data_IF_019243441959
#
_entry.id   IF_019243441959
#
_cell.length_a   1.000
_cell.length_b   1.000
_cell.length_c   1.000
_cell.angle_alpha   90.00
_cell.angle_beta   90.00
_cell.angle_gamma   90.00
#
_symmetry.space_group_name_H-M   'P 1'
#
loop_
_entity.id
_entity.type
_entity.pdbx_description
1 polymer ?
#
# COMPACT_ATOMS: atom_id res chain seq x y z
N UNK A 1 -13.51 -40.24 31.59
CA UNK A 1 -13.41 -41.78 32.02
C UNK A 1 -14.44 -41.42 33.52
N UNK A 2 -16.00 -41.55 33.75
CA UNK A 2 -16.79 -41.55 34.78
C UNK A 2 -16.60 -42.35 35.53
N UNK A 3 -15.73 -40.96 36.79
CA UNK A 3 -15.90 -41.97 38.36
C UNK A 3 -17.57 -41.37 38.70
N UNK A 4 -18.49 -42.22 38.34
CA UNK A 4 -19.62 -42.62 39.30
C UNK A 4 -19.46 -42.13 40.96
N UNK A 5 -20.38 -40.89 40.77
CA UNK A 5 -21.09 -40.68 42.36
C UNK A 5 -21.36 -41.72 43.66
N UNK A 6 -20.56 -42.13 43.75
CA UNK A 6 -20.67 -43.28 44.79
C UNK A 6 -21.07 -42.48 46.33
N UNK A 7 -21.71 -42.68 47.05
CA UNK A 7 -22.04 -42.38 48.12
C UNK A 7 -21.28 -42.39 49.25
N UNK A 8 -20.85 -41.08 49.13
CA UNK A 8 -19.58 -40.79 50.54
C UNK A 8 -19.61 -41.92 51.48
N UNK A 9 -18.85 -42.89 51.26
CA UNK A 9 -18.94 -43.83 52.22
C UNK A 9 -18.88 -43.36 54.10
N UNK A 10 -18.12 -42.08 54.16
CA UNK A 10 -18.26 -41.35 55.48
C UNK A 10 -19.55 -41.18 56.19
N UNK A 11 -20.35 -40.71 54.79
CA UNK A 11 -22.06 -40.57 55.19
C UNK A 11 -22.71 -41.52 56.05
N UNK A 12 -22.61 -43.19 55.37
CA UNK A 12 -22.97 -44.05 55.95
C UNK A 12 -22.12 -44.61 56.94
N UNK A 13 -20.85 -44.24 57.08
CA UNK A 13 -20.13 -44.44 58.43
C UNK A 13 -20.76 -43.38 59.56
N UNK A 14 -21.15 -42.13 59.60
CA UNK A 14 -20.90 -40.89 60.53
C UNK A 14 -22.73 -41.71 60.49
N UNK A 15 -24.07 -42.10 59.73
CA UNK A 15 -24.64 -42.76 60.36
C UNK A 15 -25.21 -44.01 61.04
N UNK A 16 -24.24 -44.89 60.64
CA UNK A 16 -23.73 -46.13 61.43
C UNK A 16 -23.38 -45.62 62.76
N UNK A 17 -22.41 -44.83 62.82
CA UNK A 17 -22.14 -44.48 64.36
C UNK A 17 -23.12 -44.17 65.27
N UNK A 18 -24.26 -43.33 64.49
CA UNK A 18 -25.15 -42.56 64.99
C UNK A 18 -26.02 -43.65 65.56
N UNK A 19 -26.50 -44.53 65.14
CA UNK A 19 -27.47 -45.51 65.34
C UNK A 19 -26.63 -46.59 66.65
N UNK A 20 -25.15 -46.19 66.17
CA UNK A 20 -24.77 -47.10 67.30
C UNK A 20 -24.87 -46.87 68.50
N UNK A 21 -24.41 -45.45 68.85
CA UNK A 21 -25.02 -44.93 69.86
C UNK A 21 -25.61 -44.43 70.34
N UNK A 22 -27.39 -44.83 69.82
CA UNK A 22 -28.32 -44.97 69.72
C UNK A 22 -28.92 -46.10 70.64
N UNK A 23 -28.23 -47.29 70.09
CA UNK A 23 -28.49 -48.62 70.45
C UNK A 23 -27.94 -48.86 72.31
N UNK A 24 -26.32 -47.97 72.13
CA UNK A 24 -25.49 -48.03 73.25
C UNK A 24 -26.34 -47.43 74.77
N UNK A 25 -26.90 -46.21 74.00
CA UNK A 25 -27.55 -45.65 75.18
C UNK A 25 -28.65 -45.87 75.84
N UNK A 26 -29.19 -46.37 74.80
CA UNK A 26 -30.77 -47.71 75.05
C UNK A 26 -30.47 -48.82 76.18
N UNK A 27 -29.28 -49.32 75.29
CA UNK A 27 -28.62 -50.70 76.31
C UNK A 27 -28.54 -50.39 77.65
N UNK A 28 -27.64 -48.98 78.06
CA UNK A 28 -27.31 -48.94 79.13
C UNK A 28 -28.57 -48.39 80.55
N UNK A 29 -29.26 -47.57 79.43
CA UNK A 29 -30.72 -46.99 80.59
C UNK A 29 -31.23 -48.14 81.23
N UNK A 30 -31.74 -49.42 79.36
CA UNK A 30 -32.26 -50.59 80.14
C UNK A 30 -31.38 -51.67 81.18
N UNK A 31 -30.64 -51.98 80.91
CA UNK A 31 -29.78 -52.30 81.78
C UNK A 31 -29.69 -51.63 83.28
N UNK A 32 -29.88 -50.19 83.64
CA UNK A 32 -29.47 -49.31 84.79
C UNK A 32 -30.37 -49.43 85.75
N UNK A 33 -31.94 -49.48 84.51
CA UNK A 33 -33.16 -48.88 85.27
C UNK A 33 -34.29 -50.37 85.48
N UNK A 34 -33.91 -51.50 85.04
CA UNK A 34 -33.85 -52.73 84.50
C UNK A 34 -36.08 -53.10 84.95
N UNK A 35 -36.54 -51.88 84.30
CA UNK A 35 -38.03 -52.13 84.97
C UNK A 35 -38.59 -51.08 83.33
N UNK A 36 -39.24 -51.50 82.66
CA UNK A 36 -39.79 -50.81 81.62
C UNK A 36 -41.37 -50.21 82.43
N UNK A 37 -41.54 -49.48 83.33
CA UNK A 37 -42.93 -49.52 83.48
C UNK A 37 -43.74 -48.40 81.85
N UNK A 38 -44.39 -49.28 81.66
CA UNK A 38 -45.43 -48.40 81.02
C UNK A 38 -46.13 -47.89 81.67
N UNK A 39 -45.19 -46.20 82.21
CA UNK A 39 -45.80 -45.56 83.35
C UNK A 39 -47.02 -45.06 82.22
N UNK A 40 -48.03 -44.50 82.97
CA UNK A 40 -49.24 -44.00 82.35
C UNK A 40 -49.32 -42.53 82.79
N UNK A 41 -48.15 -42.70 83.57
CA UNK A 41 -47.81 -41.12 83.92
C UNK A 41 -46.78 -39.93 82.79
N UNK A 42 -47.22 -38.77 82.36
CA UNK A 42 -45.94 -38.56 81.45
C UNK A 42 -45.06 -37.92 81.97
N UNK A 43 -44.53 -37.59 83.14
CA UNK A 43 -43.41 -37.16 84.02
C UNK A 43 -42.24 -38.14 83.73
N UNK A 44 -42.49 -39.27 83.76
CA UNK A 44 -41.69 -39.97 83.60
C UNK A 44 -41.01 -40.33 82.05
N UNK A 45 -42.21 -40.18 80.73
CA UNK A 45 -41.62 -40.27 80.14
C UNK A 45 -41.02 -39.08 79.32
N UNK A 46 -41.22 -37.13 80.42
CA UNK A 46 -40.01 -36.87 80.32
C UNK A 46 -39.25 -36.69 80.57
N UNK A 47 -38.54 -37.64 81.92
CA UNK A 47 -36.98 -37.59 82.39
C UNK A 47 -36.71 -39.01 81.76
N UNK A 48 -37.29 -39.80 80.86
CA UNK A 48 -36.51 -40.69 79.84
C UNK A 48 -36.19 -39.95 78.35
N UNK A 49 -36.98 -39.12 78.13
CA UNK A 49 -36.71 -37.77 77.13
C UNK A 49 -35.22 -36.95 77.65
N UNK A 50 -35.31 -36.62 78.71
CA UNK A 50 -34.05 -35.68 78.80
C UNK A 50 -33.10 -36.76 79.07
N UNK A 51 -32.71 -37.80 79.71
CA UNK A 51 -31.83 -38.84 79.36
C UNK A 51 -31.26 -39.18 78.12
N UNK A 52 -32.44 -39.67 77.15
CA UNK A 52 -31.87 -39.69 75.62
C UNK A 52 -31.61 -38.67 74.92
N UNK A 53 -32.32 -37.26 74.77
CA UNK A 53 -31.80 -36.29 74.75
C UNK A 53 -30.26 -35.59 75.10
N UNK A 54 -30.26 -35.45 76.31
CA UNK A 54 -29.30 -35.08 77.20
C UNK A 54 -27.79 -35.86 76.19
N UNK A 55 -27.93 -37.20 76.71
CA UNK A 55 -26.47 -38.32 76.21
C UNK A 55 -27.02 -37.71 74.60
N UNK A 56 -27.41 -38.21 73.69
CA UNK A 56 -27.47 -38.76 72.38
C UNK A 56 -27.28 -37.11 71.52
N UNK A 57 -28.35 -36.09 72.05
CA UNK A 57 -27.85 -34.69 71.19
C UNK A 57 -26.51 -34.23 71.09
N UNK A 58 -25.62 -34.34 72.29
CA UNK A 58 -23.97 -33.87 72.45
C UNK A 58 -23.64 -34.41 71.12
N UNK A 59 -23.78 -35.88 70.88
CA UNK A 59 -22.75 -37.06 70.07
C UNK A 59 -23.97 -36.48 68.92
N UNK A 60 -24.87 -36.73 68.47
CA UNK A 60 -25.48 -36.53 67.18
C UNK A 60 -25.57 -35.04 66.76
N UNK A 61 -24.96 -33.69 67.48
CA UNK A 61 -24.60 -32.42 67.11
C UNK A 61 -23.10 -32.33 66.72
N UNK A 62 -22.38 -33.35 67.20
CA UNK A 62 -21.33 -33.32 67.13
C UNK A 62 -20.61 -34.44 65.63
N UNK A 63 -21.25 -35.37 65.40
CA UNK A 63 -21.32 -35.71 64.04
C UNK A 63 -21.93 -34.87 63.25
N UNK A 64 -23.49 -34.46 63.20
CA UNK A 64 -23.78 -33.05 62.55
C UNK A 64 -22.36 -32.16 61.82
N UNK A 65 -21.64 -31.88 63.03
CA UNK A 65 -20.35 -31.11 62.58
C UNK A 65 -19.71 -31.19 62.13
N UNK A 66 -18.91 -32.54 62.09
CA UNK A 66 -18.10 -33.34 60.88
C UNK A 66 -18.77 -33.65 59.82
N UNK A 67 -19.86 -33.97 59.94
CA UNK A 67 -20.69 -34.09 58.54
C UNK A 67 -20.76 -32.68 57.93
N UNK A 68 -20.81 -31.54 58.01
CA UNK A 68 -21.02 -30.23 57.96
C UNK A 68 -19.48 -29.56 57.16
N UNK A 69 -18.41 -29.94 58.40
CA UNK A 69 -16.72 -29.12 57.88
C UNK A 69 -16.78 -30.09 56.93
N UNK A 70 -16.55 -31.78 56.36
CA UNK A 70 -16.88 -32.17 55.62
C UNK A 70 -17.15 -32.09 54.29
N UNK A 71 -18.57 -31.56 54.27
CA UNK A 71 -19.01 -30.98 53.17
C UNK A 71 -18.71 -29.55 52.79
N UNK A 72 -18.12 -29.06 53.46
CA UNK A 72 -17.67 -27.78 53.60
C UNK A 72 -16.24 -27.95 52.89
N UNK A 73 -15.13 -28.65 53.22
CA UNK A 73 -14.25 -29.50 52.44
C UNK A 73 -14.14 -29.65 51.19
N UNK A 74 -15.04 -30.84 51.00
CA UNK A 74 -15.55 -31.11 49.60
C UNK A 74 -15.75 -29.69 48.79
N UNK A 75 -16.72 -29.20 49.35
CA UNK A 75 -17.52 -28.02 48.53
C UNK A 75 -16.15 -26.78 48.42
N UNK A 76 -15.25 -26.44 49.34
CA UNK A 76 -13.51 -25.67 49.18
C UNK A 76 -13.44 -26.74 47.98
N UNK A 77 -12.70 -27.74 47.46
CA UNK A 77 -11.94 -28.75 46.76
C UNK A 77 -12.73 -28.57 45.19
N UNK A 78 -14.00 -28.51 45.14
CA UNK A 78 -14.86 -28.66 44.03
C UNK A 78 -14.87 -27.13 43.43
N UNK A 79 -14.79 -26.08 44.12
CA UNK A 79 -14.86 -24.42 44.05
C UNK A 79 -13.45 -24.25 43.56
N UNK A 80 -12.03 -24.96 44.24
CA UNK A 80 -10.73 -24.89 43.85
C UNK A 80 -10.67 -25.50 42.26
N UNK A 81 -11.05 -26.51 42.18
CA UNK A 81 -11.18 -27.25 40.89
C UNK A 81 -11.68 -26.60 39.55
N UNK A 82 -12.84 -25.51 39.77
CA UNK A 82 -13.56 -25.22 38.79
C UNK A 82 -12.85 -23.94 38.81
N UNK A 83 -12.39 -22.89 39.58
CA UNK A 83 -11.60 -22.14 39.58
C UNK A 83 -10.43 -22.34 38.32
N UNK A 84 -9.81 -23.62 38.53
CA UNK A 84 -8.55 -24.33 37.77
C UNK A 84 -8.97 -24.59 36.25
N UNK A 85 -9.97 -24.76 36.09
CA UNK A 85 -10.59 -25.10 34.67
C UNK A 85 -11.31 -23.58 34.59
N UNK A 86 -11.90 -22.80 35.09
CA UNK A 86 -12.25 -21.80 34.22
C UNK A 86 -11.10 -20.77 33.95
N UNK A 87 -10.11 -20.68 34.76
CA UNK A 87 -8.54 -19.79 34.08
C UNK A 87 -7.86 -20.43 32.97
N UNK A 88 -8.00 -21.99 32.67
CA UNK A 88 -7.44 -23.09 31.61
C UNK A 88 -8.70 -21.97 30.76
N UNK A 89 -9.70 -21.95 30.58
CA UNK A 89 -10.70 -22.13 29.30
C UNK A 89 -10.22 -20.45 29.22
N UNK A 90 -10.13 -19.75 30.20
CA UNK A 90 -10.00 -18.23 30.05
C UNK A 90 -8.54 -17.77 29.19
N UNK A 91 -7.64 -19.10 29.62
CA UNK A 91 -6.20 -18.66 28.47
C UNK A 91 -6.30 -19.64 27.14
N UNK A 92 -7.05 -20.56 27.07
CA UNK A 92 -7.38 -21.27 25.48
C UNK A 92 -8.37 -20.00 25.07
N UNK A 93 -9.24 -19.46 25.43
CA UNK A 93 -9.67 -18.70 24.79
C UNK A 93 -9.48 -17.60 24.10
N UNK A 94 -8.37 -16.70 25.05
CA UNK A 94 -7.00 -15.68 24.56
C UNK A 94 -6.04 -16.20 23.65
N UNK A 95 -5.97 -17.29 23.52
CA UNK A 95 -4.71 -18.07 22.56
C UNK A 95 -5.70 -18.31 21.40
N UNK A 96 -6.89 -18.82 21.70
CA UNK A 96 -8.04 -18.68 20.09
C UNK A 96 -8.04 -17.68 19.60
N UNK A 97 -8.32 -16.55 20.52
CA UNK A 97 -8.64 -15.51 19.59
C UNK A 97 -7.70 -14.46 18.91
N UNK A 98 -6.30 -15.00 19.59
CA UNK A 98 -5.10 -14.55 19.15
C UNK A 98 -4.74 -15.20 17.73
N UNK A 99 -5.08 -16.38 17.70
CA UNK A 99 -4.56 -17.04 16.37
C UNK A 99 -5.83 -16.68 15.29
N UNK A 100 -7.42 -16.69 16.00
CA UNK A 100 -8.28 -15.95 14.79
C UNK A 100 -7.55 -14.82 14.20
N UNK A 101 -7.05 -13.86 14.89
CA UNK A 101 -6.60 -12.33 14.79
C UNK A 101 -5.91 -12.83 13.46
N UNK A 102 -4.66 -13.35 13.84
CA UNK A 102 -3.54 -14.00 12.98
C UNK A 102 -4.00 -13.97 11.75
N UNK A 103 -5.39 -15.58 11.70
CA UNK A 103 -5.54 -16.33 10.78
C UNK A 103 -6.51 -14.88 10.01
N UNK A 104 -7.05 -14.19 10.11
CA UNK A 104 -7.91 -13.07 9.57
C UNK A 104 -6.62 -12.03 8.96
N UNK A 105 -5.56 -11.83 9.63
CA UNK A 105 -4.57 -11.00 8.80
C UNK A 105 -3.97 -11.92 7.27
N UNK A 106 -3.37 -12.96 7.94
CA UNK A 106 -3.09 -14.03 6.26
C UNK A 106 -4.30 -13.93 5.58
N UNK A 107 -5.70 -14.14 5.75
CA UNK A 107 -6.95 -13.95 4.92
C UNK A 107 -6.92 -13.36 4.15
N UNK A 108 -6.84 -11.53 4.87
CA UNK A 108 -7.19 -10.23 3.99
C UNK A 108 -5.70 -10.45 3.39
N UNK A 109 -4.16 -10.77 3.47
CA UNK A 109 -3.02 -10.50 3.02
C UNK A 109 -3.53 -11.24 1.93
N UNK A 110 -3.98 -12.76 1.41
CA UNK A 110 -4.24 -13.54 0.51
C UNK A 110 -5.35 -12.78 -0.44
N UNK A 111 -6.06 -12.12 0.19
CA UNK A 111 -6.90 -11.78 -1.05
C UNK A 111 -6.78 -10.52 -1.55
N UNK A 112 -6.11 -9.52 -0.81
CA UNK A 112 -5.41 -8.66 -1.61
C UNK A 112 -4.33 -9.33 -2.29
N UNK A 113 -3.58 -10.26 -2.37
CA UNK A 113 -2.57 -10.82 -3.40
C UNK A 113 -3.22 -11.36 -4.79
N UNK A 114 -4.29 -12.18 -4.06
CA UNK A 114 -5.35 -12.70 -5.14
C UNK A 114 -5.28 -11.46 -6.28
N UNK A 115 -6.00 -10.32 -5.62
CA UNK A 115 -6.82 -8.94 -6.43
C UNK A 115 -5.56 -8.65 -7.18
N UNK A 116 -4.48 -8.63 -6.78
CA UNK A 116 -3.19 -7.87 -6.83
C UNK A 116 -2.59 -8.78 -8.27
N UNK A 117 -2.47 -10.01 -8.66
CA UNK A 117 -2.32 -10.88 -9.20
C UNK A 117 -3.03 -10.54 -10.61
N UNK A 118 -4.27 -10.48 -10.38
CA UNK A 118 -5.39 -10.30 -11.37
C UNK A 118 -5.35 -9.30 -12.10
N UNK A 119 -5.22 -8.11 -11.39
CA UNK A 119 -4.75 -6.42 -11.79
C UNK A 119 -3.86 -6.55 -12.68
N UNK A 120 -2.64 -7.20 -12.16
CA UNK A 120 -1.52 -6.93 -12.51
C UNK A 120 -1.72 -8.07 -13.89
N UNK A 121 -1.84 -9.22 -14.02
CA UNK A 121 -1.92 -9.44 -15.55
C UNK A 121 -2.85 -9.07 -16.31
N UNK A 122 -3.76 -8.51 -16.15
CA UNK A 122 -4.66 -6.84 -17.18
C UNK A 122 -3.78 -6.12 -17.15
N UNK A 123 -2.94 -5.77 -16.21
CA UNK A 123 -1.92 -4.37 -16.92
C UNK A 123 -0.69 -4.99 -18.15
N UNK A 124 -0.99 -6.31 -17.74
CA UNK A 124 0.43 -6.77 -18.62
C UNK A 124 -0.39 -6.71 -19.85
N UNK A 125 -1.32 -7.31 -20.26
CA UNK A 125 -2.25 -7.63 -21.06
C UNK A 125 -2.14 -6.03 -21.84
N UNK A 126 -2.32 -4.96 -21.12
CA UNK A 126 -2.34 -3.59 -21.66
C UNK A 126 -1.24 -3.33 -22.12
N UNK A 127 0.24 -3.65 -21.20
CA UNK A 127 1.62 -3.65 -22.01
C UNK A 127 1.55 -3.85 -23.43
N UNK A 128 1.28 -5.23 -23.61
CA UNK A 128 1.27 -6.13 -24.68
C UNK A 128 0.78 -5.66 -25.90
N UNK A 129 -0.49 -4.83 -25.76
CA UNK A 129 -1.05 -4.13 -26.60
C UNK A 129 -0.86 -3.01 -27.03
N UNK A 130 0.71 -2.15 -25.85
CA UNK A 130 0.87 -0.89 -25.99
C UNK A 130 2.31 -1.11 -26.73
N UNK A 131 3.04 -2.17 -26.99
CA UNK A 131 4.51 -2.55 -27.46
C UNK A 131 3.76 -2.98 -29.16
N UNK A 132 2.37 -3.99 -29.14
CA UNK A 132 2.22 -3.99 -30.91
C UNK A 132 1.72 -3.00 -31.33
N UNK A 133 1.18 -1.85 -30.86
CA UNK A 133 0.54 -0.54 -31.36
C UNK A 133 2.18 0.75 -31.41
N UNK A 134 3.37 0.17 -31.16
CA UNK A 134 4.35 0.80 -31.67
C UNK A 134 4.35 2.56 -30.53
N UNK A 135 3.38 2.87 -29.79
CA UNK A 135 3.20 3.85 -29.01
C UNK A 135 4.47 4.55 -28.67
N UNK A 136 5.53 3.26 -28.61
CA UNK A 136 7.09 3.91 -28.24
C UNK A 136 7.37 5.29 -29.42
N UNK A 137 7.16 4.89 -30.49
CA UNK A 137 7.32 6.02 -31.89
C UNK A 137 6.80 7.23 -31.40
N UNK A 138 5.86 7.42 -30.44
CA UNK A 138 5.49 8.78 -29.76
C UNK A 138 6.66 9.32 -29.24
N UNK A 139 7.34 9.34 -28.92
CA UNK A 139 8.79 9.22 -28.54
C UNK A 139 9.57 9.75 -29.49
N UNK A 140 10.04 9.47 -30.42
CA UNK A 140 10.39 9.67 -32.12
C UNK A 140 9.67 10.70 -32.98
N UNK A 141 9.67 12.13 -32.43
CA UNK A 141 9.31 12.77 -33.01
C UNK A 141 10.22 13.86 -33.72
N UNK A 142 9.35 13.78 -35.73
CA UNK A 142 10.01 14.49 -36.47
C UNK A 142 9.65 16.44 -35.91
N UNK A 143 10.49 17.25 -35.74
CA UNK A 143 10.11 18.73 -35.64
C UNK A 143 9.58 18.95 -37.02
N UNK A 144 8.34 19.45 -37.05
CA UNK A 144 7.58 20.10 -38.26
C UNK A 144 7.04 21.44 -38.17
N UNK A 145 6.38 22.22 -38.94
CA UNK A 145 6.19 23.11 -38.98
C UNK A 145 5.29 23.83 -38.02
N UNK A 146 4.46 22.92 -37.37
CA UNK A 146 3.40 23.07 -36.90
C UNK A 146 3.64 22.84 -35.22
N UNK A 147 4.85 22.38 -34.43
CA UNK A 147 5.59 21.00 -33.69
C UNK A 147 5.65 22.40 -32.22
N UNK A 148 4.36 22.11 -31.31
CA UNK A 148 4.53 22.73 -30.18
C UNK A 148 4.43 21.68 -29.28
N UNK A 149 5.73 20.89 -28.30
CA UNK A 149 5.40 20.21 -27.44
C UNK A 149 4.30 19.86 -26.55
N UNK A 150 3.62 21.23 -25.93
CA UNK A 150 2.64 21.09 -24.82
C UNK A 150 1.22 20.77 -25.77
N UNK A 151 0.85 20.96 -26.76
CA UNK A 151 0.05 20.78 -27.64
C UNK A 151 0.11 19.21 -27.97
N UNK A 152 1.46 19.07 -28.30
CA UNK A 152 1.85 17.17 -28.78
C UNK A 152 1.64 16.55 -27.92
N UNK A 153 2.39 16.81 -26.44
CA UNK A 153 1.68 16.25 -25.44
C UNK A 153 0.51 15.89 -25.14
N UNK A 154 -0.54 17.14 -25.43
CA UNK A 154 -1.90 17.28 -25.04
C UNK A 154 -2.56 16.07 -26.21
N UNK A 155 -2.50 16.04 -27.04
CA UNK A 155 -2.91 15.45 -28.47
C UNK A 155 -2.34 13.67 -28.63
N UNK A 156 -0.94 13.73 -28.95
CA UNK A 156 -0.69 12.56 -28.73
C UNK A 156 -0.09 11.46 -27.68
N UNK A 157 -0.02 12.20 -26.41
CA UNK A 157 -0.14 11.19 -25.12
C UNK A 157 -1.16 11.16 -24.11
N UNK A 158 -1.75 12.51 -24.18
CA UNK A 158 -2.75 12.43 -22.93
C UNK A 158 -4.17 11.94 -23.28
N UNK A 159 -4.53 12.72 -25.19
CA UNK A 159 -5.67 12.08 -25.68
C UNK A 159 -5.66 10.93 -26.26
N UNK A 160 -3.99 9.99 -26.18
CA UNK A 160 -4.28 8.45 -26.22
C UNK A 160 -5.29 7.68 -26.12
N UNK A 161 -6.19 6.97 -26.22
CA UNK A 161 -6.79 6.42 -25.32
C UNK A 161 -6.35 4.96 -25.00
N UNK A 162 -5.08 4.28 -25.63
CA UNK A 162 -4.35 3.51 -25.20
C UNK A 162 -4.18 3.87 -24.24
N UNK A 163 -2.77 4.63 -24.12
CA UNK A 163 -1.87 5.29 -22.49
C UNK A 163 -2.90 5.68 -21.70
N UNK A 164 -3.99 6.54 -22.13
CA UNK A 164 -5.38 7.02 -21.17
C UNK A 164 -5.61 5.70 -20.60
N UNK A 165 -5.92 4.56 -21.17
CA UNK A 165 -6.46 3.64 -20.73
C UNK A 165 -5.44 2.13 -19.29
N UNK A 166 -4.00 2.55 -19.64
CA UNK A 166 -3.20 2.05 -19.27
C UNK A 166 -2.67 2.77 -17.77
N UNK A 167 -2.45 4.16 -18.16
CA UNK A 167 -1.89 5.04 -17.03
C UNK A 167 -3.62 5.47 -15.83
N UNK A 168 -4.51 5.51 -16.20
CA UNK A 168 -5.98 4.71 -15.34
C UNK A 168 -5.34 3.32 -14.53
N UNK A 169 -5.50 2.45 -15.58
CA UNK A 169 -5.14 1.17 -14.93
C UNK A 169 -3.88 1.24 -13.86
N UNK A 170 -2.49 1.79 -14.49
CA UNK A 170 -1.38 1.78 -13.36
C UNK A 170 -1.81 2.64 -11.81
N UNK A 171 -2.84 3.80 -11.75
CA UNK A 171 -3.14 4.82 -10.62
C UNK A 171 -3.81 3.63 -10.27
N UNK A 172 -4.91 2.65 -11.05
CA UNK A 172 -5.73 2.33 -9.90
C UNK A 172 -5.27 0.81 -9.28
N UNK A 173 -4.04 0.52 -9.72
CA UNK A 173 -3.52 -0.79 -9.09
C UNK A 173 -2.31 -0.23 -7.76
N UNK A 174 -1.68 1.44 -8.35
CA UNK A 174 -1.30 1.78 -7.39
C UNK A 174 -1.93 2.51 -6.19
N UNK A 175 -2.66 2.82 -6.23
CA UNK A 175 -4.06 3.42 -5.42
C UNK A 175 -4.69 1.73 -4.49
N UNK A 176 -4.77 0.90 -5.33
CA UNK A 176 -5.16 -0.48 -4.38
C UNK A 176 -4.12 -1.03 -3.79
N UNK A 177 -3.00 -0.94 -3.89
CA UNK A 177 -1.53 -1.14 -3.15
C UNK A 177 -1.88 -0.27 -1.65
N UNK A 178 -1.75 1.01 -2.06
CA UNK A 178 -1.48 1.79 -1.41
C UNK A 178 -2.90 2.71 0.33
N UNK A 179 -4.14 1.72 -0.27
CA UNK A 179 -5.40 1.66 0.42
C UNK A 179 -5.41 0.30 1.18
N UNK A 180 -4.94 -1.17 0.75
CA UNK A 180 -4.40 -1.88 1.26
C UNK A 180 -3.28 -2.70 2.29
N UNK A 181 -2.39 -1.93 1.90
CA UNK A 181 -1.25 -1.90 2.74
C UNK A 181 -0.91 -0.81 3.62
N UNK A 182 -1.22 0.46 3.08
CA UNK A 182 -0.70 1.44 4.12
C UNK A 182 -0.93 0.93 5.30
N UNK A 183 -0.02 1.37 6.21
CA UNK A 183 -0.57 1.12 8.18
C UNK A 183 0.19 2.21 8.62
N UNK A 184 -0.53 2.86 10.10
CA UNK A 184 0.34 3.51 10.93
C UNK A 184 1.01 2.48 11.62
N UNK A 185 2.12 3.47 11.95
CA UNK A 185 3.19 3.31 12.74
C UNK A 185 3.00 3.46 14.49
N UNK A 186 3.56 2.97 15.50
CA UNK A 186 3.24 3.61 16.48
C UNK A 186 4.27 4.91 16.91
N UNK A 187 3.55 5.65 17.09
CA UNK A 187 3.82 7.35 16.89
C UNK A 187 3.73 8.02 15.97
N UNK A 188 3.59 7.15 15.03
CA UNK A 188 3.08 8.60 13.56
C UNK A 188 1.67 7.71 12.93
N UNK A 189 0.22 8.79 13.12
CA UNK A 189 -0.96 8.42 12.96
C UNK A 189 -0.96 9.33 11.65
N UNK A 190 -0.79 9.23 10.75
CA UNK A 190 -1.11 10.20 9.25
C UNK A 190 0.00 9.61 8.20
N UNK A 191 0.04 8.22 7.96
CA UNK A 191 0.84 6.82 7.21
C UNK A 191 -0.41 5.93 6.77
N UNK A 192 -1.19 5.90 7.40
CA UNK A 192 -2.41 5.31 6.40
C UNK A 192 -2.99 5.78 5.37
N UNK A 193 -3.76 5.30 4.50
CA UNK A 193 -4.15 6.22 3.25
C UNK A 193 -5.32 5.07 3.53
N UNK A 194 -6.50 6.38 3.60
CA UNK A 194 -7.44 6.22 3.04
C UNK A 194 -8.41 6.63 2.12
N UNK A 195 -9.23 6.15 1.12
CA UNK A 195 -10.15 6.82 0.54
C UNK A 195 -10.75 8.25 0.50
N UNK A 196 -10.56 8.47 1.36
CA UNK A 196 -10.94 10.41 1.36
C UNK A 196 -9.91 10.90 1.38
N UNK A 197 -8.43 10.22 1.12
CA UNK A 197 -7.51 11.47 0.79
C UNK A 197 -7.02 11.21 -0.21
N UNK A 198 -7.68 10.39 -1.17
CA UNK A 198 -8.18 10.81 -2.86
C UNK A 198 -9.32 11.44 -3.66
N UNK A 199 -9.78 12.26 -2.48
CA UNK A 199 -11.20 13.00 -2.74
C UNK A 199 -11.36 14.13 -3.74
N UNK A 200 -9.75 14.59 -3.14
CA UNK A 200 -10.14 16.47 -3.98
C UNK A 200 -9.24 16.01 -5.49
N UNK A 201 -8.27 15.23 -5.78
CA UNK A 201 -7.32 15.24 -6.60
C UNK A 201 -6.86 16.87 -6.74
N UNK A 202 -6.05 17.00 -6.12
CA UNK A 202 -5.48 18.35 -5.59
C UNK A 202 -3.90 18.11 -5.28
N UNK A 203 -2.96 19.27 -5.21
CA UNK A 203 -1.82 19.91 -4.66
C UNK A 203 -1.77 19.18 -2.94
N UNK A 204 -2.88 19.08 -2.29
CA UNK A 204 -2.83 18.80 -1.40
C UNK A 204 -2.67 17.30 -0.66
N UNK A 205 -3.70 17.12 -1.77
CA UNK A 205 -3.89 15.31 -1.80
C UNK A 205 -2.77 14.67 -2.45
N UNK A 206 -1.77 15.53 -3.48
CA UNK A 206 -0.52 15.07 -4.00
C UNK A 206 0.42 15.03 -2.90
N UNK A 207 0.66 15.78 -2.33
CA UNK A 207 1.51 16.18 -0.63
C UNK A 207 1.17 14.91 0.06
N UNK A 208 0.36 14.81 0.42
CA UNK A 208 0.07 13.86 1.40
C UNK A 208 0.24 12.29 1.25
N UNK A 209 -0.41 11.67 -0.71
CA UNK A 209 0.36 10.75 -1.02
C UNK A 209 1.86 10.68 -1.06
N UNK A 210 2.40 11.76 -1.40
CA UNK A 210 4.37 11.45 -1.41
C UNK A 210 5.07 11.64 -0.25
N UNK A 211 3.60 11.64 0.55
CA UNK A 211 4.22 11.06 2.09
C UNK A 211 5.35 10.27 1.84
N UNK A 212 6.20 10.45 3.06
CA UNK A 212 7.98 9.55 3.14
C UNK A 212 7.98 8.60 3.61
N UNK A 213 7.03 8.02 4.40
CA UNK A 213 6.92 6.83 5.11
C UNK A 213 6.29 5.62 4.25
N UNK A 214 6.44 4.41 3.98
CA UNK A 214 6.19 3.30 2.78
C UNK A 214 5.93 1.93 3.62
N UNK A 215 5.06 1.55 4.11
CA UNK A 215 5.15 0.76 4.68
C UNK A 215 5.90 -0.78 3.22
N UNK A 216 7.38 -1.60 4.17
CA UNK A 216 7.83 -2.57 3.47
C UNK A 216 7.16 -3.17 2.50
N UNK A 217 5.86 -3.63 3.26
CA UNK A 217 4.99 -4.51 2.13
C UNK A 217 4.47 -3.83 0.81
N UNK A 218 3.89 -2.64 1.27
CA UNK A 218 3.40 -1.47 -0.06
C UNK A 218 4.75 -1.46 -0.58
N UNK A 219 6.23 -1.32 -0.58
CA UNK A 219 7.01 -1.07 -1.61
C UNK A 219 7.48 -2.30 -1.97
N UNK A 220 7.43 -3.49 -1.67
CA UNK A 220 7.51 -4.59 -2.68
C UNK A 220 6.60 -5.04 -3.66
N UNK A 221 5.35 -4.69 -3.31
CA UNK A 221 4.12 -5.00 -4.59
C UNK A 221 4.41 -3.56 -5.27
N UNK A 222 4.41 -2.49 -5.28
CA UNK A 222 4.74 -1.11 -5.92
C UNK A 222 6.16 -1.32 -6.87
N UNK A 223 6.76 -2.35 -6.52
CA UNK A 223 8.19 -2.79 -7.39
C UNK A 223 8.44 -3.71 -7.93
N UNK A 224 7.42 -4.65 -7.73
CA UNK A 224 7.07 -5.68 -8.35
C UNK A 224 5.94 -5.75 -9.39
N UNK A 225 5.29 -4.58 -9.71
CA UNK A 225 4.51 -3.82 -10.64
C UNK A 225 5.42 -3.49 -11.32
N UNK A 226 6.30 -2.24 -11.12
CA UNK A 226 7.39 -1.31 -12.01
C UNK A 226 8.00 -2.14 -12.33
N UNK A 227 8.34 -3.14 -11.99
CA UNK A 227 8.97 -4.02 -12.84
C UNK A 227 8.83 -4.86 -14.18
N UNK A 228 7.46 -4.74 -14.32
CA UNK A 228 6.73 -5.17 -15.53
C UNK A 228 6.61 -4.31 -16.55
N UNK A 229 7.45 -2.63 -16.13
CA UNK A 229 6.88 -1.54 -16.94
C UNK A 229 8.39 -1.29 -17.90
N UNK A 230 7.85 -1.54 -19.08
CA UNK A 230 9.27 -0.94 -20.15
C UNK A 230 9.40 0.65 -19.97
N UNK A 231 10.57 0.84 -20.06
CA UNK A 231 11.88 2.16 -19.71
C UNK A 231 10.74 3.05 -20.67
N UNK A 232 10.23 2.69 -22.04
CA UNK A 232 9.95 3.59 -22.89
C UNK A 232 8.03 4.23 -22.37
N UNK A 233 7.81 3.40 -21.67
CA UNK A 233 6.27 3.41 -20.87
C UNK A 233 6.36 4.33 -19.86
N UNK A 234 8.13 4.11 -19.02
CA UNK A 234 8.67 5.10 -17.82
C UNK A 234 8.90 6.23 -18.82
N UNK A 235 9.11 6.81 -19.83
CA UNK A 235 9.32 7.91 -20.51
C UNK A 235 8.05 8.42 -20.50
N UNK A 236 6.99 7.96 -21.27
CA UNK A 236 5.86 8.62 -21.49
C UNK A 236 4.88 8.82 -20.34
N UNK A 237 5.02 8.06 -19.13
CA UNK A 237 4.77 8.10 -17.68
C UNK A 237 4.88 9.94 -17.59
N UNK A 238 6.27 10.27 -17.60
CA UNK A 238 7.08 11.31 -17.23
C UNK A 238 6.05 12.68 -17.79
N UNK A 239 5.89 12.28 -19.21
CA UNK A 239 5.02 13.43 -19.82
C UNK A 239 3.64 13.59 -19.47
N UNK A 240 2.99 12.35 -18.92
CA UNK A 240 1.43 12.42 -18.34
C UNK A 240 1.51 12.93 -16.98
N UNK A 241 2.69 13.24 -16.45
CA UNK A 241 2.77 13.97 -15.10
C UNK A 241 2.88 15.14 -14.71
N UNK A 242 3.87 16.21 -15.85
CA UNK A 242 4.15 17.28 -15.76
C UNK A 242 2.82 18.30 -16.09
N UNK A 243 3.45 19.32 -15.43
CA UNK A 243 2.68 20.76 -16.01
C UNK A 243 2.77 21.41 -17.40
N UNK A 244 1.34 22.05 -18.17
CA UNK A 244 1.63 22.31 -19.36
C UNK A 244 1.30 23.43 -18.98
N UNK A 245 2.24 25.07 -18.81
CA UNK A 245 2.38 26.04 -18.07
C UNK A 245 0.96 26.79 -18.87
N UNK A 246 0.24 26.40 -20.09
CA UNK A 246 -0.42 27.37 -20.84
C UNK A 246 -2.10 27.59 -20.04
N UNK A 247 -1.78 28.66 -19.77
CA UNK A 247 -3.09 29.35 -19.81
C UNK A 247 -3.96 29.62 -21.26
N UNK A 248 -4.02 28.31 -21.61
CA UNK A 248 -4.96 28.79 -23.13
C UNK A 248 -6.65 27.97 -22.92
N UNK A 249 -7.34 29.22 -23.02
CA UNK A 249 -8.74 29.28 -22.48
C UNK A 249 -9.54 28.22 -22.48
N UNK A 250 -10.08 27.95 -21.23
CA UNK A 250 -11.55 27.47 -20.90
C UNK A 250 -11.02 26.13 -20.91
N UNK A 251 -10.27 24.93 -21.32
CA UNK A 251 -10.18 23.86 -20.77
C UNK A 251 -9.07 23.40 -19.52
N UNK A 252 -9.92 23.15 -18.35
CA UNK A 252 -8.47 22.16 -17.36
C UNK A 252 -8.14 21.08 -18.20
N UNK A 253 -6.82 20.95 -18.08
CA UNK A 253 -5.61 19.92 -18.87
C UNK A 253 -5.99 19.06 -17.38
N UNK A 254 -6.74 18.60 -16.94
CA UNK A 254 -6.60 17.57 -15.76
C UNK A 254 -5.51 17.33 -15.70
N UNK A 255 -4.68 17.70 -14.46
CA UNK A 255 -3.73 17.15 -13.85
C UNK A 255 -4.14 16.11 -13.02
N UNK A 256 -3.18 15.30 -12.68
CA UNK A 256 -3.86 13.46 -12.27
C UNK A 256 -3.29 13.76 -11.01
N UNK A 257 -2.94 14.42 -9.92
CA UNK A 257 -2.25 15.64 -8.70
C UNK A 257 -2.15 13.55 -7.85
N UNK A 258 -3.21 13.26 -7.88
CA UNK A 258 -3.14 11.95 -6.73
C UNK A 258 -2.10 10.66 -7.79
N UNK A 259 -2.05 10.55 -8.82
CA UNK A 259 -1.31 9.59 -9.41
C UNK A 259 0.26 10.43 -9.16
N UNK A 260 0.11 11.18 -9.51
CA UNK A 260 1.42 11.59 -9.58
C UNK A 260 2.20 11.56 -7.54
N UNK A 261 1.07 11.79 -6.72
CA UNK A 261 1.94 11.96 -5.58
C UNK A 261 1.54 10.13 -4.96
N UNK A 262 1.00 9.26 -5.62
CA UNK A 262 1.28 7.96 -5.60
C UNK A 262 3.17 7.35 -6.75
N UNK A 263 2.67 7.92 -7.64
CA UNK A 263 4.71 7.90 -8.43
C UNK A 263 5.86 8.42 -7.65
N UNK A 264 5.70 9.62 -6.46
CA UNK A 264 6.84 10.00 -5.79
C UNK A 264 6.61 9.11 -4.80
N UNK A 265 5.13 8.25 -4.12
CA UNK A 265 5.92 7.54 -2.84
C UNK A 265 6.09 6.54 -3.05
N UNK A 266 6.06 5.93 -4.23
CA UNK A 266 6.51 4.44 -4.36
C UNK A 266 8.46 4.59 -5.41
N UNK A 267 8.64 5.81 -5.49
CA UNK A 267 9.86 6.29 -6.47
C UNK A 267 9.69 5.40 -7.34
N UNK A 268 8.68 5.54 -8.30
CA UNK A 268 8.19 4.65 -9.37
C UNK A 268 9.19 4.77 -10.41
N UNK A 269 9.60 5.84 -10.47
CA UNK A 269 11.16 6.25 -11.81
C UNK A 269 12.48 5.68 -11.32
N UNK A 270 12.63 5.14 -10.37
CA UNK A 270 13.72 4.77 -9.67
C UNK A 270 15.05 4.20 -10.84
N UNK A 271 14.13 3.43 -11.77
CA UNK A 271 15.03 2.79 -12.39
C UNK A 271 14.64 2.81 -13.97
N UNK A 272 14.20 4.32 -13.72
CA UNK A 272 14.67 4.74 -15.78
C UNK A 272 15.69 4.99 -15.35
N UNK A 273 15.79 4.84 -17.32
CA UNK A 273 16.60 5.09 -18.14
C UNK A 273 16.73 6.18 -19.30
N UNK A 274 17.04 6.86 -19.26
CA UNK A 274 17.48 8.19 -20.38
C UNK A 274 18.88 8.69 -20.66
N UNK A 275 19.05 8.32 -21.96
CA UNK A 275 20.17 9.10 -22.42
C UNK A 275 20.09 10.47 -22.48
N UNK A 276 21.33 11.34 -21.89
CA UNK A 276 20.63 13.23 -22.60
C UNK A 276 21.93 12.42 -23.14
N UNK A 277 21.04 13.49 -24.29
CA UNK A 277 21.76 13.62 -25.66
C UNK A 277 23.02 14.56 -25.17
N UNK A 278 24.48 14.73 -26.00
CA UNK A 278 25.21 15.71 -26.29
C UNK A 278 25.47 15.93 -27.66
N UNK A 279 25.06 17.17 -27.96
CA UNK A 279 24.78 17.89 -29.52
C UNK A 279 26.89 18.72 -29.52
N UNK A 280 27.25 18.09 -30.27
CA UNK A 280 28.54 18.82 -30.44
C UNK A 280 28.47 19.59 -32.19
N UNK A 281 27.87 19.17 -32.60
CA UNK A 281 27.47 19.93 -34.15
C UNK A 281 25.93 19.68 -34.07
N UNK A 282 25.61 21.01 -35.21
CA UNK A 282 23.75 21.34 -35.73
C UNK A 282 23.70 19.99 -36.23
N UNK A 283 24.88 19.16 -37.04
CA UNK A 283 24.60 18.19 -38.15
C UNK A 283 23.74 17.10 -37.77
N UNK A 284 24.10 17.19 -36.08
CA UNK A 284 23.25 15.58 -35.24
C UNK A 284 22.33 16.17 -34.87
N UNK A 285 21.69 17.50 -34.95
CA UNK A 285 20.33 17.81 -34.72
C UNK A 285 19.65 16.67 -35.68
N UNK A 286 19.78 16.65 -36.99
CA UNK A 286 19.22 15.82 -37.77
C UNK A 286 19.23 14.64 -37.88
N UNK A 287 19.63 13.90 -37.18
CA UNK A 287 19.85 12.73 -37.08
C UNK A 287 18.19 12.11 -36.31
N UNK A 288 17.60 11.13 -36.72
CA UNK A 288 16.69 10.67 -36.24
C UNK A 288 16.39 10.12 -33.95
N UNK A 289 17.65 10.09 -34.03
CA UNK A 289 17.72 9.82 -32.58
C UNK A 289 18.12 10.95 -31.80
N UNK A 290 18.34 11.87 -32.25
CA UNK A 290 19.03 13.14 -31.71
C UNK A 290 17.49 14.15 -31.11
N UNK A 291 16.69 14.38 -31.52
CA UNK A 291 15.54 14.97 -31.05
C UNK A 291 14.95 14.68 -29.65
N UNK A 292 15.60 13.97 -29.04
CA UNK A 292 15.54 13.07 -27.38
C UNK A 292 15.71 14.67 -26.31
N UNK A 293 16.26 15.66 -27.36
CA UNK A 293 16.56 16.91 -26.16
C UNK A 293 16.06 17.41 -25.87
N UNK A 294 14.66 18.29 -26.61
CA UNK A 294 13.80 18.62 -26.76
C UNK A 294 12.93 18.54 -25.78
N UNK A 295 12.57 17.03 -26.10
CA UNK A 295 11.81 16.23 -24.54
C UNK A 295 12.36 16.33 -23.29
N UNK A 296 13.56 16.12 -23.08
CA UNK A 296 14.38 16.60 -22.25
C UNK A 296 14.36 18.30 -21.37
N UNK A 297 14.53 19.48 -22.39
CA UNK A 297 14.61 20.81 -21.87
C UNK A 297 12.85 20.98 -21.33
N UNK A 298 12.22 20.44 -22.26
CA UNK A 298 10.97 20.83 -21.64
C UNK A 298 10.49 20.29 -20.12
N UNK A 299 11.06 18.95 -20.32
CA UNK A 299 10.66 18.25 -18.61
C UNK A 299 11.58 19.03 -18.05
N UNK A 300 12.60 19.60 -18.04
CA UNK A 300 13.56 20.30 -17.03
C UNK A 300 12.97 21.60 -16.06
N UNK A 301 11.76 22.15 -16.89
CA UNK A 301 10.64 23.13 -16.42
C UNK A 301 9.67 22.78 -15.49
N UNK A 302 9.47 21.80 -15.24
CA UNK A 302 8.37 21.30 -14.50
C UNK A 302 8.40 19.90 -13.78
N UNK A 303 9.35 19.16 -14.06
CA UNK A 303 10.28 18.03 -13.54
C UNK A 303 10.18 17.73 -12.07
N UNK A 304 10.24 19.29 -11.01
CA UNK A 304 10.21 19.32 -9.72
C UNK A 304 9.48 18.04 -9.07
N UNK A 305 7.77 18.62 -9.29
CA UNK A 305 7.18 18.25 -8.67
C UNK A 305 6.41 16.51 -8.71
N UNK A 306 7.33 15.87 -9.57
CA UNK A 306 7.69 14.72 -9.86
C UNK A 306 9.27 14.06 -9.06
N UNK A 307 10.50 14.51 -8.26
CA UNK A 307 11.49 14.91 -7.55
C UNK A 307 11.76 13.53 -7.01
N UNK A 308 10.76 13.23 -6.21
CA UNK A 308 10.88 12.37 -5.34
C UNK A 308 10.96 10.50 -6.35
N UNK A 309 10.21 10.75 -7.51
CA UNK A 309 9.22 9.58 -8.18
C UNK A 309 10.42 8.76 -8.81
N UNK A 310 12.01 9.74 -8.57
CA UNK A 310 13.23 9.21 -8.70
C UNK A 310 14.14 8.43 -8.07
N UNK A 311 13.47 8.93 -6.42
CA UNK A 311 14.42 7.74 -5.56
C UNK A 311 15.47 8.27 -5.37
N UNK A 312 16.46 6.84 -5.35
CA UNK A 312 18.05 6.93 -5.42
C UNK A 312 18.57 6.78 -6.63
N UNK A 313 18.14 7.47 -8.16
CA UNK A 313 18.52 8.03 -9.44
C UNK A 313 18.89 9.27 -9.12
N UNK A 314 20.07 9.39 -9.84
CA UNK A 314 21.10 10.22 -10.27
C UNK A 314 20.10 11.18 -11.63
N UNK A 315 19.37 10.90 -12.15
CA UNK A 315 19.04 11.10 -13.51
C UNK A 315 18.11 12.59 -13.36
N UNK A 316 17.48 12.50 -12.33
CA UNK A 316 17.09 13.65 -11.66
C UNK A 316 17.98 15.04 -11.81
N UNK A 317 18.91 14.83 -11.11
CA UNK A 317 19.91 15.78 -11.08
C UNK A 317 20.73 15.55 -12.92
N UNK A 318 20.70 14.79 -12.89
CA UNK A 318 20.96 14.86 -14.47
C UNK A 318 20.18 16.06 -15.25
N UNK A 319 19.30 15.84 -15.51
CA UNK A 319 18.14 16.01 -16.17
C UNK A 319 18.44 17.77 -16.04
N UNK A 320 18.39 18.03 -14.47
CA UNK A 320 18.69 19.55 -14.55
C UNK A 320 19.93 19.86 -14.53
N UNK A 321 20.81 19.63 -14.57
CA UNK A 321 21.91 20.19 -15.46
C UNK A 321 21.96 20.24 -16.28
N UNK A 322 21.25 19.32 -17.20
CA UNK A 322 21.00 19.37 -18.32
C UNK A 322 19.94 21.09 -19.04
N UNK A 323 19.62 21.85 -18.35
CA UNK A 323 19.23 22.95 -18.44
C UNK A 323 20.58 24.16 -17.80
N UNK A 324 22.07 23.63 -18.15
CA UNK A 324 22.96 24.59 -18.27
C UNK A 324 23.47 24.24 -19.25
N UNK A 325 23.43 23.30 -19.57
CA UNK A 325 23.85 23.06 -21.31
C UNK A 325 23.20 23.96 -22.59
N UNK A 326 21.23 23.99 -22.48
CA UNK A 326 21.15 24.92 -22.73
C UNK A 326 21.74 26.12 -23.77
N UNK A 327 22.72 26.98 -23.00
CA UNK A 327 23.58 27.80 -23.64
C UNK A 327 24.23 27.21 -24.65
N UNK A 328 25.12 26.15 -24.57
CA UNK A 328 26.00 25.56 -25.42
C UNK A 328 24.79 25.09 -26.51
N UNK A 329 23.54 24.81 -26.51
CA UNK A 329 22.99 24.18 -27.70
C UNK A 329 22.50 25.14 -28.31
N UNK A 330 21.83 26.32 -27.84
CA UNK A 330 22.06 27.88 -28.71
C UNK A 330 22.95 28.01 -29.52
N UNK A 331 24.27 28.33 -28.89
CA UNK A 331 24.82 28.96 -29.87
C UNK A 331 25.37 27.46 -31.00
N UNK A 332 25.96 26.49 -30.88
CA UNK A 332 25.77 25.57 -31.87
C UNK A 332 24.65 25.55 -33.12
N UNK A 333 22.72 25.53 -32.56
CA UNK A 333 22.34 26.22 -33.22
C UNK A 333 22.25 27.13 -34.15
N UNK A 334 22.67 28.41 -33.85
CA UNK A 334 23.29 29.46 -34.35
C UNK A 334 24.15 29.55 -35.25
N UNK A 335 25.61 28.81 -34.82
CA UNK A 335 26.68 28.42 -35.85
C UNK A 335 25.82 27.72 -37.02
N UNK A 336 24.95 26.94 -36.79
CA UNK A 336 24.64 25.86 -38.22
C UNK A 336 23.64 26.64 -39.04
N UNK A 337 22.90 27.63 -38.31
CA UNK A 337 22.19 29.11 -39.25
C UNK A 337 22.88 29.86 -40.07
N UNK A 338 24.01 29.99 -39.39
CA UNK A 338 24.96 31.15 -40.13
C UNK A 338 25.79 30.21 -40.97
N UNK A 339 26.06 28.94 -40.96
CA UNK A 339 26.78 28.34 -42.02
C UNK A 339 26.19 27.89 -43.30
N UNK A 340 24.65 27.50 -43.25
CA UNK A 340 23.66 26.81 -44.18
C UNK A 340 22.99 28.15 -44.51
N UNK A 341 23.14 29.25 -44.37
CA UNK A 341 22.87 31.06 -44.86
C UNK A 341 23.89 31.15 -45.68
N UNK A 342 25.17 31.10 -45.44
CA UNK A 342 26.31 31.05 -45.93
C UNK A 342 26.58 29.92 -47.22
N UNK A 343 26.14 28.60 -47.09
CA UNK A 343 25.91 27.80 -48.40
C UNK A 343 25.05 28.31 -49.16
N UNK A 344 23.73 28.66 -48.59
CA UNK A 344 22.35 29.02 -49.39
C UNK A 344 23.11 30.21 -50.46
N UNK A 345 23.66 31.09 -49.80
CA UNK A 345 24.00 32.40 -51.02
C UNK A 345 25.01 31.30 -51.43
N UNK A 346 26.28 30.55 -51.48
CA UNK A 346 27.18 30.45 -52.45
C UNK A 346 26.17 29.76 -53.60
N UNK A 347 25.42 28.87 -53.07
CA UNK A 347 24.48 28.23 -53.85
C UNK A 347 23.81 28.64 -55.01
N UNK A 348 23.26 30.16 -54.56
CA UNK A 348 22.25 31.25 -55.12
C UNK A 348 23.55 31.67 -56.57
N UNK A 349 24.52 32.01 -55.71
CA UNK A 349 25.74 32.64 -56.79
C UNK A 349 26.36 31.62 -57.77
N UNK A 350 26.26 30.61 -57.79
CA UNK A 350 26.82 29.60 -58.75
C UNK A 350 25.46 28.92 -59.59
N UNK A 351 24.31 28.93 -59.51
CA UNK A 351 23.33 29.35 -60.19
C UNK A 351 23.12 29.67 -61.00
N UNK A 352 23.35 30.82 -60.65
CA UNK A 352 23.35 32.11 -61.50
C UNK A 352 24.30 32.36 -62.53
N UNK A 353 25.65 31.03 -62.68
CA UNK A 353 26.24 30.57 -63.62
C UNK A 353 26.28 29.61 -64.58
N UNK A 354 25.74 28.88 -64.06
CA UNK A 354 25.42 27.53 -64.87
C UNK A 354 23.79 27.53 -65.55
N UNK A 355 23.90 27.49 -66.75
CA UNK A 355 22.85 26.81 -67.22
C UNK A 355 22.77 25.59 -67.93
N UNK A 356 21.41 24.99 -67.78
CA UNK A 356 21.38 23.93 -68.15
C UNK A 356 21.59 22.51 -67.26
N UNK A 357 20.75 21.80 -67.26
CA UNK A 357 20.72 20.29 -66.50
C UNK A 357 21.06 20.06 -64.72
N UNK A 358 21.82 21.07 -64.37
CA UNK A 358 21.99 20.66 -62.80
C UNK A 358 20.63 21.44 -62.18
N UNK A 359 20.10 21.99 -62.63
CA UNK A 359 18.27 22.65 -62.22
C UNK A 359 17.92 21.88 -60.86
N UNK A 360 17.58 20.81 -61.68
CA UNK A 360 16.94 19.94 -60.66
C UNK A 360 17.33 19.49 -59.57
N UNK A 361 18.89 18.82 -59.60
CA UNK A 361 19.73 18.46 -58.34
C UNK A 361 20.07 20.02 -57.14
N UNK A 362 19.95 21.16 -58.05
CA UNK A 362 20.16 22.33 -57.51
C UNK A 362 18.95 22.46 -57.09
N UNK A 363 17.97 22.44 -57.03
CA UNK A 363 16.55 22.52 -56.57
C UNK A 363 16.18 22.12 -55.23
N UNK A 364 16.33 20.38 -55.25
CA UNK A 364 16.66 19.75 -54.70
C UNK A 364 17.53 20.15 -53.13
N UNK A 365 18.61 20.06 -53.61
CA UNK A 365 19.98 20.42 -52.58
C UNK A 365 19.59 22.06 -51.86
N UNK A 366 18.54 22.95 -52.29
CA UNK A 366 18.19 24.19 -51.76
C UNK A 366 17.10 23.99 -50.64
N UNK A 367 16.18 22.62 -51.59
CA UNK A 367 14.97 22.73 -50.76
C UNK A 367 14.84 21.91 -49.32
N UNK A 368 16.19 21.61 -49.31
CA UNK A 368 16.76 20.53 -48.18
C UNK A 368 17.63 21.81 -47.27
N UNK A 369 18.35 22.96 -47.61
CA UNK A 369 19.12 23.44 -47.20
C UNK A 369 18.14 24.46 -46.32
N UNK A 370 16.92 25.02 -47.28
CA UNK A 370 15.72 25.55 -46.67
C UNK A 370 14.90 25.01 -45.68
N UNK A 371 15.12 23.60 -45.54
CA UNK A 371 14.01 22.91 -44.83
C UNK A 371 15.12 22.77 -43.11
N UNK A 372 16.16 22.47 -43.53
CA UNK A 372 17.21 22.43 -42.49
C UNK A 372 17.49 23.82 -41.49
N UNK A 373 17.36 25.41 -42.26
CA UNK A 373 17.67 26.30 -41.83
C UNK A 373 16.07 26.34 -41.28
N UNK A 374 14.74 26.22 -41.60
CA UNK A 374 13.27 26.61 -40.44
C UNK A 374 13.45 25.67 -39.78
N UNK A 375 13.97 24.46 -39.87
CA UNK A 375 14.02 23.79 -38.59
C UNK A 375 14.75 24.24 -37.26
N UNK A 376 15.97 24.70 -37.57
CA UNK A 376 17.13 25.56 -36.53
C UNK A 376 16.53 26.33 -35.74
N UNK A 377 16.11 27.33 -37.02
CA UNK A 377 15.01 28.53 -36.50
C UNK A 377 14.21 28.56 -35.46
N UNK A 378 13.24 27.22 -36.16
CA UNK A 378 12.36 26.75 -34.60
C UNK A 378 12.55 26.03 -33.54
N UNK A 379 13.56 25.58 -33.44
CA UNK A 379 14.60 24.89 -32.54
C UNK A 379 14.78 25.96 -31.64
N UNK A 380 15.63 27.17 -32.33
CA UNK A 380 16.14 28.48 -31.58
C UNK A 380 15.14 29.42 -31.00
N UNK A 381 13.90 29.35 -31.56
CA UNK A 381 12.61 30.02 -30.78
C UNK A 381 11.98 29.27 -29.56
N UNK A 382 11.85 27.79 -29.95
CA UNK A 382 11.99 27.23 -28.72
C UNK A 382 12.41 27.01 -27.60
N UNK A 383 13.64 26.92 -27.77
CA UNK A 383 14.51 26.97 -26.21
C UNK A 383 14.78 28.71 -26.20
N UNK A 384 14.22 29.56 -26.92
CA UNK A 384 14.50 30.88 -26.03
C UNK A 384 13.35 31.33 -25.50
N UNK A 385 12.25 30.79 -25.89
CA UNK A 385 10.64 30.86 -25.40
C UNK A 385 10.24 30.13 -23.90
N UNK A 386 11.20 29.18 -23.85
CA UNK A 386 11.18 28.48 -22.51
C UNK A 386 12.27 29.61 -21.75
N UNK A 387 11.27 30.30 -20.85
CA UNK A 387 12.25 31.64 -20.35
C UNK A 387 13.32 30.95 -19.25
N UNK A 388 14.34 31.66 -19.30
CA UNK A 388 15.35 31.38 -18.23
C UNK A 388 14.89 31.85 -17.07
N UNK A 389 14.69 31.12 -16.03
CA UNK A 389 13.98 31.91 -14.40
C UNK A 389 15.65 32.40 -14.28
N UNK A 390 15.56 33.58 -14.33
CA UNK A 390 16.85 34.39 -13.59
C UNK A 390 17.35 33.43 -12.09
N UNK A 391 18.84 33.13 -12.50
CA UNK A 391 19.21 32.45 -11.28
C UNK A 391 19.29 33.37 -9.76
#
# INVERSE_FOLDING_TARGET
MDKGNKPNRLLWVLGGIAVAAFIFVLERYINNFKTFPIANDSATWGTFGDYLGGTLNPIISFLALIGLLYTIHQQAQEMQATREELKQAAEQQRQQVEQQSRQSEIFNLQQFESTFFSLLDQHNKVIENLVESKIFDLTNITIDEKFNIDCYIKNNIRQNPLLKRYFIILFQILKFISLSLSKDIEGKTDNKLTINDFSKDNQNSMEKLSNHYINPQEKIYSDILRSFIPNDILKLLIFNCLHSDQKHEGYSSAIFYNFQGLINRYNFLENLQLTIPTIENYSEIFQKDHNGFIWLFHITNSIDSIEKSFGKNNLFRDIKKFKHSKVNHIEIIKTGISELTNQKNQTHEQTKKISNDKGNINEQEKNEIDRQLRTLEKLLNFLKDEKIPNI
#
